data_IF_242686912852
#
_entry.id   IF_242686912852
#
_cell.length_a   1.000
_cell.length_b   1.000
_cell.length_c   1.000
_cell.angle_alpha   90.00
_cell.angle_beta   90.00
_cell.angle_gamma   90.00
#
_symmetry.space_group_name_H-M   'P 1'
#
loop_
_entity.id
_entity.type
_entity.pdbx_description
1 polymer ?
#
# COMPACT_ATOMS: atom_id res chain seq x y z
N UNK A 1 20.00 -8.01 18.91
CA UNK A 1 18.50 -8.38 17.83
C UNK A 1 18.75 -7.62 16.72
N UNK A 2 18.40 -8.47 15.80
CA UNK A 2 18.76 -8.12 14.68
C UNK A 2 17.53 -7.93 14.46
N UNK A 3 17.53 -6.24 13.65
CA UNK A 3 16.55 -5.14 13.19
C UNK A 3 16.36 -5.51 11.81
N UNK A 4 15.36 -5.96 10.99
CA UNK A 4 14.73 -5.77 9.67
C UNK A 4 13.85 -4.53 9.05
N UNK A 5 14.07 -3.88 8.12
CA UNK A 5 13.54 -2.93 7.58
C UNK A 5 12.25 -3.17 6.97
N UNK A 6 10.99 -2.32 7.94
CA UNK A 6 9.86 -2.64 7.21
C UNK A 6 9.22 -0.89 6.33
N UNK A 7 9.11 -1.34 5.07
CA UNK A 7 8.17 0.30 4.73
C UNK A 7 6.69 -0.22 5.14
N UNK A 8 6.41 1.11 5.93
CA UNK A 8 4.67 1.17 6.38
C UNK A 8 3.53 1.78 4.88
N UNK A 9 3.16 0.88 4.86
CA UNK A 9 1.41 1.33 3.71
C UNK A 9 0.58 1.26 4.72
N UNK A 10 -0.36 1.95 3.66
CA UNK A 10 -1.69 1.14 4.17
C UNK A 10 -2.37 1.00 3.62
N UNK A 11 -3.89 0.27 3.51
CA UNK A 11 -4.74 -0.51 2.98
C UNK A 11 -5.78 -0.12 2.88
N UNK A 12 -6.25 0.16 1.48
CA UNK A 12 -7.70 0.77 1.06
C UNK A 12 -8.96 -0.66 1.21
N UNK A 13 -9.95 -0.49 1.69
CA UNK A 13 -10.98 -1.27 1.63
C UNK A 13 -12.22 -0.88 0.50
N UNK A 14 -12.18 -0.99 -0.36
CA UNK A 14 -13.40 -0.29 -1.64
C UNK A 14 -14.29 -1.56 -2.52
N UNK A 15 -15.67 -1.04 -1.62
CA UNK A 15 -16.58 -1.87 -1.40
C UNK A 15 -17.11 -1.47 -3.24
N UNK A 16 -17.35 -2.62 -4.06
CA UNK A 16 -17.93 -3.01 -5.39
C UNK A 16 -19.29 -2.27 -5.41
N UNK A 17 -20.30 -1.67 -6.69
CA UNK A 17 -21.77 -1.17 -6.32
C UNK A 17 -22.15 -2.63 -5.74
N UNK A 18 -21.43 -3.65 -6.68
CA UNK A 18 -22.38 -4.81 -5.64
C UNK A 18 -22.81 -5.48 -4.60
N UNK A 19 -21.22 -5.11 -3.53
CA UNK A 19 -21.53 -5.16 -2.13
C UNK A 19 -22.51 -4.43 -1.69
N UNK A 20 -22.85 -2.96 -2.03
CA UNK A 20 -23.40 -2.09 -1.58
C UNK A 20 -24.95 -2.84 -1.61
N UNK A 21 -25.02 -3.14 -2.83
CA UNK A 21 -26.44 -4.57 -3.08
C UNK A 21 -26.83 -5.33 -1.49
N UNK A 22 -25.52 -6.29 -2.01
CA UNK A 22 -25.22 -7.11 -0.89
C UNK A 22 -25.17 -6.92 0.33
N UNK A 23 -24.70 -5.66 0.72
CA UNK A 23 -24.80 -5.22 2.11
C UNK A 23 -26.66 -4.81 2.80
N UNK A 24 -26.93 -4.22 1.71
CA UNK A 24 -28.57 -3.92 1.89
C UNK A 24 -29.10 -5.01 1.62
N UNK A 25 -29.44 -6.25 1.11
CA UNK A 25 -29.90 -7.68 1.67
C UNK A 25 -29.55 -8.14 2.59
N UNK A 26 -28.60 -8.04 3.34
CA UNK A 26 -28.01 -8.61 4.66
C UNK A 26 -28.66 -7.67 6.11
N UNK A 27 -28.88 -6.18 5.41
CA UNK A 27 -29.54 -5.39 6.46
C UNK A 27 -31.32 -5.95 7.17
N UNK A 28 -31.67 -6.02 5.34
CA UNK A 28 -32.99 -6.29 5.86
C UNK A 28 -33.42 -7.39 6.25
N UNK A 29 -32.13 -8.59 6.50
CA UNK A 29 -32.41 -9.76 6.89
C UNK A 29 -31.55 -10.44 8.54
N UNK A 30 -31.39 -8.92 8.80
CA UNK A 30 -30.59 -8.60 9.99
C UNK A 30 -29.72 -8.62 10.97
N UNK A 31 -28.26 -8.34 9.70
CA UNK A 31 -27.19 -8.09 9.70
C UNK A 31 -26.55 -7.49 8.86
N UNK A 32 -25.73 -6.39 9.35
CA UNK A 32 -25.20 -5.55 8.60
C UNK A 32 -23.75 -6.14 8.19
N UNK A 33 -23.02 -6.43 7.51
CA UNK A 33 -21.83 -6.75 7.19
C UNK A 33 -20.96 -6.10 6.30
N UNK A 34 -19.85 -5.29 6.88
CA UNK A 34 -19.39 -4.10 6.84
C UNK A 34 -18.20 -4.65 5.94
N UNK A 35 -16.97 -3.84 5.37
CA UNK A 35 -15.71 -4.32 4.54
C UNK A 35 -15.13 -4.77 5.75
N UNK A 36 -15.06 -4.19 6.68
CA UNK A 36 -13.90 -4.53 7.55
C UNK A 36 -14.10 -6.09 8.11
N UNK A 37 -15.69 -6.34 8.26
CA UNK A 37 -16.06 -8.04 8.85
C UNK A 37 -16.12 -8.80 8.07
N UNK A 38 -15.61 -8.41 5.98
CA UNK A 38 -15.07 -9.12 5.08
C UNK A 38 -13.79 -9.36 5.41
N UNK A 39 -13.09 -8.13 5.40
CA UNK A 39 -11.97 -8.65 5.54
C UNK A 39 -11.71 -9.25 6.77
N UNK A 40 -11.57 -9.42 8.09
CA UNK A 40 -11.26 -9.99 8.84
C UNK A 40 -11.43 -11.33 8.76
N UNK A 41 -12.97 -11.78 8.37
CA UNK A 41 -13.09 -12.95 8.00
C UNK A 41 -12.23 -14.25 6.42
N UNK A 42 -12.08 -13.00 5.89
CA UNK A 42 -10.49 -13.81 4.92
C UNK A 42 -9.59 -14.31 5.69
N UNK A 43 -9.05 -12.99 6.30
CA UNK A 43 -7.53 -13.33 7.35
C UNK A 43 -8.28 -14.54 8.67
N UNK A 44 -9.48 -14.84 8.33
CA UNK A 44 -9.91 -15.83 9.69
C UNK A 44 -9.70 -16.97 8.99
N UNK A 45 -10.24 -17.35 7.36
CA UNK A 45 -10.21 -18.17 6.50
C UNK A 45 -8.57 -18.69 6.62
N UNK A 46 -7.81 -17.96 6.30
CA UNK A 46 -6.45 -18.19 6.29
C UNK A 46 -5.33 -18.67 7.19
N UNK A 47 -5.58 -18.38 8.40
CA UNK A 47 -5.38 -18.79 9.78
C UNK A 47 -5.88 -19.92 9.91
N UNK A 48 -6.98 -20.60 9.73
CA UNK A 48 -7.22 -22.09 9.62
C UNK A 48 -6.81 -22.75 8.17
N UNK A 49 -6.63 -22.25 8.01
CA UNK A 49 -6.00 -23.19 6.12
C UNK A 49 -4.31 -22.75 6.52
N UNK A 50 -3.83 -22.22 7.07
CA UNK A 50 -2.43 -21.91 7.68
C UNK A 50 -1.20 -21.33 5.89
N UNK A 51 -1.90 -21.43 4.97
CA UNK A 51 -1.57 -21.50 3.80
C UNK A 51 -2.15 -21.76 2.51
N UNK A 52 -2.29 -20.51 1.89
CA UNK A 52 -2.90 -20.53 0.18
C UNK A 52 -2.29 -20.38 -0.77
N UNK A 53 -1.91 -21.34 -1.95
CA UNK A 53 -1.54 -21.02 -2.74
C UNK A 53 -1.93 -19.89 -3.63
N UNK A 54 -1.92 -18.84 -4.70
CA UNK A 54 -2.27 -17.56 -5.24
C UNK A 54 -1.44 -17.66 -6.70
N UNK A 55 -2.45 -18.13 -7.15
CA UNK A 55 -1.82 -17.44 -9.29
C UNK A 55 -3.03 -16.34 -9.57
N UNK A 56 -1.74 -15.48 -9.94
CA UNK A 56 -2.24 -14.78 -10.76
C UNK A 56 -1.91 -14.47 -12.42
N UNK A 57 -2.40 -14.30 -13.25
CA UNK A 57 -2.49 -14.31 -14.57
C UNK A 57 -2.34 -12.75 -14.83
N UNK A 58 -0.86 -12.69 -16.15
CA UNK A 58 -0.31 -11.69 -16.58
C UNK A 58 0.10 -11.86 -17.84
N UNK A 59 -0.54 -11.11 -18.66
CA UNK A 59 -0.25 -11.91 -20.53
C UNK A 59 -0.42 -13.44 -20.63
N UNK A 60 0.69 -13.97 -21.07
CA UNK A 60 0.53 -15.17 -21.36
C UNK A 60 1.51 -16.06 -20.27
N UNK A 61 1.82 -15.25 -19.10
CA UNK A 61 2.25 -16.31 -17.63
C UNK A 61 1.34 -16.21 -16.57
N UNK A 62 1.64 -17.61 -16.15
CA UNK A 62 1.07 -17.59 -14.62
C UNK A 62 2.39 -17.43 -13.72
N UNK A 63 1.41 -16.16 -12.63
CA UNK A 63 2.50 -16.13 -11.70
C UNK A 63 2.22 -16.50 -10.31
N UNK A 64 2.77 -17.66 -10.09
CA UNK A 64 2.36 -18.25 -8.61
C UNK A 64 2.93 -17.65 -7.42
N UNK A 65 2.36 -17.61 -6.43
CA UNK A 65 2.46 -16.38 -5.13
C UNK A 65 1.71 -17.23 -4.01
N UNK A 66 2.58 -17.50 -2.37
CA UNK A 66 2.24 -18.48 -1.53
C UNK A 66 1.84 -17.23 -0.50
N UNK A 67 0.88 -17.25 0.57
CA UNK A 67 0.62 -16.79 1.69
C UNK A 67 0.28 -17.71 2.64
N UNK A 68 1.21 -17.01 3.66
CA UNK A 68 1.43 -18.02 5.04
C UNK A 68 0.48 -17.03 6.13
N UNK A 69 -0.16 -17.96 7.03
CA UNK A 69 -0.51 -17.26 8.40
C UNK A 69 -0.02 -17.45 9.25
N UNK A 70 1.21 -17.17 9.92
CA UNK A 70 2.57 -17.25 10.84
C UNK A 70 2.17 -16.96 11.98
N UNK A 71 1.25 -15.86 12.27
CA UNK A 71 0.87 -15.26 14.01
C UNK A 71 -0.35 -14.33 13.45
N UNK A 72 -0.75 -14.17 15.23
CA UNK A 72 -1.66 -13.26 15.42
C UNK A 72 -0.98 -12.27 16.67
N UNK A 73 -0.64 -11.17 16.94
CA UNK A 73 -0.24 -10.16 17.44
C UNK A 73 -1.38 -9.63 18.53
N UNK A 74 -1.56 -9.75 19.45
CA UNK A 74 -3.01 -9.15 20.04
C UNK A 74 -4.46 -9.63 19.07
N UNK A 75 -5.16 -8.78 19.70
CA UNK A 75 -6.83 -9.22 18.48
C UNK A 75 -6.51 -8.77 17.00
N UNK A 76 -5.84 -7.36 17.18
CA UNK A 76 -6.10 -6.65 15.84
C UNK A 76 -4.85 -6.56 14.89
N UNK A 77 -4.04 -7.48 15.31
CA UNK A 77 -3.14 -8.01 14.77
C UNK A 77 -2.61 -9.09 13.58
N UNK A 78 -1.92 -9.29 12.22
CA UNK A 78 -1.82 -10.72 12.33
C UNK A 78 -0.18 -10.55 11.43
N UNK A 79 0.32 -11.56 11.33
CA UNK A 79 1.76 -11.71 10.48
C UNK A 79 1.47 -12.55 9.45
N UNK A 80 2.01 -12.46 8.27
CA UNK A 80 2.00 -13.09 7.57
C UNK A 80 3.12 -13.22 7.20
N UNK A 81 3.54 -14.62 6.02
CA UNK A 81 4.81 -14.47 5.30
C UNK A 81 4.57 -14.47 3.44
N UNK A 82 4.43 -14.02 2.89
CA UNK A 82 4.57 -13.90 1.79
C UNK A 82 5.29 -13.96 0.26
N UNK A 83 5.30 -15.35 -0.39
CA UNK A 83 6.40 -15.38 -1.26
C UNK A 83 6.06 -15.13 -2.73
N UNK A 84 6.84 -15.17 -3.44
CA UNK A 84 6.44 -15.70 -4.91
C UNK A 84 7.57 -16.31 -5.64
N UNK A 85 7.13 -17.61 -6.39
CA UNK A 85 7.95 -18.48 -6.95
C UNK A 85 8.61 -17.33 -8.05
N UNK A 86 10.00 -18.05 -7.78
CA UNK A 86 10.77 -17.98 -9.07
C UNK A 86 11.69 -18.76 -9.41
N UNK A 87 12.13 -19.12 -10.92
CA UNK A 87 12.89 -19.93 -11.45
C UNK A 87 14.62 -19.35 -11.25
N UNK A 88 15.41 -20.13 -10.38
CA UNK A 88 17.07 -19.96 -10.41
C UNK A 88 17.57 -20.79 -11.32
N UNK A 89 18.65 -20.58 -11.63
CA UNK A 89 19.90 -21.20 -13.01
C UNK A 89 20.89 -21.89 -11.65
N UNK A 90 21.07 -22.85 -11.63
CA UNK A 90 22.19 -23.50 -10.53
C UNK A 90 22.52 -24.67 -11.69
N UNK A 91 23.89 -23.91 -11.83
CA UNK A 91 25.32 -24.35 -12.48
C UNK A 91 26.12 -25.56 -11.74
N UNK A 92 25.30 -27.05 -12.13
CA UNK A 92 26.16 -28.32 -11.56
C UNK A 92 27.29 -28.44 -12.10
N UNK A 93 28.15 -29.33 -11.36
CA UNK A 93 29.39 -29.82 -12.25
C UNK A 93 29.16 -31.21 -12.64
N UNK A 94 28.95 -31.57 -13.49
CA UNK A 94 29.04 -33.29 -14.05
C UNK A 94 30.32 -33.98 -14.09
N UNK A 95 30.48 -34.42 -14.66
CA UNK A 95 31.43 -35.62 -14.78
C UNK A 95 32.24 -34.73 -16.31
N UNK A 96 31.61 -33.98 -16.97
CA UNK A 96 32.15 -33.47 -18.29
C UNK A 96 31.82 -32.58 -18.39
N UNK A 97 31.26 -31.16 -18.02
CA UNK A 97 30.87 -30.08 -18.29
C UNK A 97 30.15 -29.36 -16.76
N UNK A 98 29.92 -28.35 -16.85
CA UNK A 98 28.92 -27.36 -16.38
C UNK A 98 27.54 -27.28 -16.82
N UNK A 99 26.36 -27.81 -16.42
CA UNK A 99 25.27 -28.09 -17.05
C UNK A 99 24.40 -27.19 -15.67
N UNK A 100 23.35 -26.20 -16.56
CA UNK A 100 22.55 -25.11 -15.95
C UNK A 100 21.27 -25.99 -15.72
N UNK A 101 20.87 -26.17 -14.55
CA UNK A 101 19.65 -27.04 -13.98
C UNK A 101 18.52 -25.54 -13.45
N UNK A 102 17.35 -25.23 -14.17
CA UNK A 102 16.34 -24.66 -13.81
C UNK A 102 15.87 -24.85 -12.01
N UNK A 103 15.13 -25.01 -10.91
CA UNK A 103 14.59 -24.85 -9.98
C UNK A 103 13.92 -23.24 -9.29
N UNK A 104 12.76 -24.41 -9.15
CA UNK A 104 11.86 -23.17 -8.31
C UNK A 104 12.59 -23.15 -7.06
N UNK A 105 12.53 -21.73 -6.84
CA UNK A 105 12.80 -20.45 -5.14
C UNK A 105 11.70 -20.21 -4.95
N UNK A 106 11.55 -19.89 -3.63
CA UNK A 106 10.43 -18.94 -2.82
C UNK A 106 10.91 -18.08 -1.96
N UNK A 107 11.86 -17.31 -2.64
CA UNK A 107 11.56 -16.10 -1.64
C UNK A 107 10.90 -15.14 -1.19
N UNK A 108 10.63 -15.38 0.36
CA UNK A 108 9.26 -14.62 0.96
C UNK A 108 10.03 -13.74 2.03
N UNK A 109 8.62 -12.54 2.31
CA UNK A 109 9.01 -11.45 3.36
C UNK A 109 7.98 -11.56 3.97
N UNK A 110 8.34 -11.00 5.37
CA UNK A 110 6.95 -11.06 6.17
C UNK A 110 5.92 -9.46 6.24
N UNK A 111 4.92 -9.78 6.00
CA UNK A 111 3.82 -8.75 6.27
C UNK A 111 2.60 -8.71 7.19
N UNK A 112 3.02 -7.52 8.34
CA UNK A 112 2.39 -7.40 9.10
C UNK A 112 1.11 -6.58 9.13
N UNK A 113 0.13 -6.91 9.45
CA UNK A 113 -1.17 -6.14 8.98
C UNK A 113 -2.17 -5.60 10.43
N UNK A 114 -2.38 -4.51 10.81
CA UNK A 114 -2.93 -3.97 11.53
C UNK A 114 -4.43 -3.90 11.17
N UNK A 115 -5.41 -4.90 11.34
CA UNK A 115 -6.70 -4.80 11.09
C UNK A 115 -7.34 -4.19 11.74
N UNK A 116 -7.11 -3.32 12.40
CA UNK A 116 -8.30 -1.75 13.36
C UNK A 116 -7.80 -0.48 12.71
N UNK A 117 -6.52 -0.45 12.28
CA UNK A 117 -5.60 0.68 11.55
C UNK A 117 -5.54 0.81 10.40
N UNK A 118 -5.60 -0.08 9.55
CA UNK A 118 -5.71 -0.42 8.44
C UNK A 118 -3.94 -0.03 7.72
N UNK A 119 -2.93 -0.96 8.55
CA UNK A 119 -1.61 -0.48 8.39
C UNK A 119 -1.45 -1.92 8.07
N UNK A 120 -0.47 -1.76 6.62
CA UNK A 120 0.43 -3.07 6.40
C UNK A 120 2.25 -2.44 6.78
N UNK A 121 2.38 -3.35 7.38
CA UNK A 121 4.07 -3.23 7.06
C UNK A 121 4.93 -4.33 6.72
N UNK A 122 5.76 -3.88 5.21
CA UNK A 122 6.23 -5.07 4.38
C UNK A 122 7.51 -4.68 4.57
N UNK A 123 8.17 -5.98 4.84
CA UNK A 123 9.69 -6.33 5.01
C UNK A 123 9.91 -6.03 3.77
N UNK A 124 11.32 -5.38 3.65
CA UNK A 124 11.68 -5.11 2.29
C UNK A 124 12.81 -6.42 1.93
N UNK A 125 12.42 -7.09 1.22
CA UNK A 125 12.97 -8.13 0.45
C UNK A 125 13.89 -8.52 -0.87
N UNK A 126 15.58 -7.69 -1.32
CA UNK A 126 15.51 -7.66 -2.65
C UNK A 126 15.54 -8.85 -3.19
N UNK A 127 15.28 -9.97 -2.83
CA UNK A 127 15.61 -11.38 -3.42
C UNK A 127 13.84 -11.63 -4.01
N UNK A 128 13.11 -10.99 -3.03
CA UNK A 128 11.73 -11.25 -3.34
C UNK A 128 11.23 -10.54 -4.77
N UNK A 129 11.54 -9.35 -4.59
CA UNK A 129 11.32 -7.81 -5.49
C UNK A 129 12.28 -6.98 -5.62
N UNK A 130 12.27 -5.92 -6.70
CA UNK A 130 13.95 -5.04 -6.95
C UNK A 130 13.31 -3.63 -6.02
N UNK A 131 11.43 -3.58 -5.62
CA UNK A 131 11.11 -2.35 -5.04
C UNK A 131 10.22 -2.95 -3.77
N UNK A 132 9.61 -2.00 -3.06
CA UNK A 132 8.83 -1.58 -2.36
C UNK A 132 7.48 -2.20 -2.96
N UNK A 133 7.16 -1.23 -3.94
CA UNK A 133 5.99 -0.65 -4.77
C UNK A 133 5.56 -2.21 -5.46
N UNK A 134 6.34 -2.95 -5.84
CA UNK A 134 6.32 -4.13 -6.72
C UNK A 134 5.89 -5.29 -5.47
N UNK A 135 6.33 -5.43 -4.52
CA UNK A 135 5.82 -6.33 -3.10
C UNK A 135 3.88 -5.87 -3.14
N UNK A 136 4.21 -4.74 -2.69
CA UNK A 136 2.29 -3.95 -2.08
C UNK A 136 1.79 -4.42 -3.31
N UNK A 137 1.75 -3.96 -4.54
CA UNK A 137 1.65 -4.55 -6.07
C UNK A 137 1.18 -5.62 -6.01
N UNK A 138 2.07 -6.69 -5.74
CA UNK A 138 1.96 -7.94 -6.10
C UNK A 138 0.84 -8.80 -4.64
N UNK A 139 1.18 -8.27 -3.47
CA UNK A 139 0.45 -8.45 -2.07
C UNK A 139 -0.96 -8.57 -2.15
N UNK A 140 -1.19 -6.93 -2.91
CA UNK A 140 -2.64 -6.13 -2.97
C UNK A 140 -3.38 -7.16 -4.36
N UNK A 141 -2.48 -7.75 -5.00
CA UNK A 141 -3.70 -8.50 -6.18
C UNK A 141 -4.02 -9.91 -5.71
N UNK A 142 -2.85 -10.11 -4.78
CA UNK A 142 -2.76 -11.47 -3.86
C UNK A 142 -4.45 -11.67 -3.18
N UNK A 143 -4.27 -10.64 -2.32
CA UNK A 143 -5.80 -10.62 -1.22
C UNK A 143 -6.76 -9.90 -2.13
N UNK A 144 -7.00 -9.44 -3.65
CA UNK A 144 -7.92 -9.24 -4.00
C UNK A 144 -8.57 -10.70 -4.68
N UNK A 145 -7.53 -11.39 -4.99
CA UNK A 145 -7.85 -12.88 -5.77
C UNK A 145 -8.72 -14.13 -4.39
N UNK A 146 -8.17 -13.78 -3.07
CA UNK A 146 -8.60 -14.32 -1.78
C UNK A 146 -10.22 -13.94 -2.11
N UNK A 147 -10.12 -12.34 -1.84
CA UNK A 147 -11.78 -12.11 -1.93
C UNK A 147 -12.47 -12.07 -2.93
N UNK A 148 -11.92 -12.54 -3.91
CA UNK A 148 -13.27 -13.08 -5.25
C UNK A 148 -13.25 -14.98 -5.15
N UNK A 149 -12.55 -15.40 -4.62
CA UNK A 149 -12.75 -16.81 -4.65
C UNK A 149 -13.76 -17.00 -2.95
N UNK A 150 -13.75 -15.61 -2.18
CA UNK A 150 -14.63 -15.89 -1.19
C UNK A 150 -15.68 -14.93 -1.44
N UNK A 151 -16.06 -14.74 -2.44
CA UNK A 151 -17.11 -13.78 -2.75
C UNK A 151 -17.74 -12.60 -2.23
N UNK A 152 -15.93 -11.61 -2.13
CA UNK A 152 -16.11 -10.55 -0.65
C UNK A 152 -16.74 -9.38 -1.51
N UNK A 153 -16.56 -9.32 -2.90
CA UNK A 153 -16.86 -8.32 -4.10
C UNK A 153 -16.40 -6.56 -3.06
N UNK A 154 -14.94 -6.82 -2.59
CA UNK A 154 -14.41 -5.77 -2.13
C UNK A 154 -12.95 -5.86 -2.78
N UNK A 155 -12.61 -4.56 -2.82
CA UNK A 155 -11.38 -5.06 -3.55
C UNK A 155 -10.42 -3.94 -2.66
N UNK A 156 -9.13 -4.77 -2.51
CA UNK A 156 -8.02 -3.96 -1.65
C UNK A 156 -6.93 -3.20 -2.52
N UNK A 157 -6.99 -2.38 -2.26
CA UNK A 157 -5.47 -1.37 -2.73
C UNK A 157 -4.25 -0.92 -1.39
N UNK A 158 -3.37 -1.19 -1.42
CA UNK A 158 -2.06 -1.39 -0.63
C UNK A 158 -1.07 0.37 -1.65
N UNK A 159 -1.16 1.30 -0.66
CA UNK A 159 -0.19 2.41 -0.93
C UNK A 159 0.71 2.89 -0.18
N UNK A 160 1.81 3.65 -0.54
CA UNK A 160 3.12 3.54 0.36
C UNK A 160 2.69 4.92 1.74
N UNK A 161 2.95 4.95 2.88
CA UNK A 161 2.81 6.58 3.61
C UNK A 161 4.43 7.11 3.43
N UNK A 162 4.18 8.09 3.05
CA UNK A 162 5.35 9.28 2.52
C UNK A 162 5.00 10.36 3.29
N UNK A 163 6.07 10.70 3.20
CA UNK A 163 6.16 11.94 3.96
C UNK A 163 5.78 13.66 3.60
N UNK A 164 4.59 14.47 3.35
CA UNK A 164 3.92 15.61 2.47
C UNK A 164 5.41 16.57 2.30
N UNK A 165 6.20 16.74 3.65
CA UNK A 165 7.47 17.54 3.53
C UNK A 165 8.18 17.28 1.78
N UNK A 166 8.33 15.82 1.34
CA UNK A 166 8.74 15.73 0.11
C UNK A 166 8.44 16.35 -0.89
N UNK A 167 6.94 16.01 -0.72
CA UNK A 167 6.74 16.90 -2.19
C UNK A 167 6.51 18.65 -2.28
N UNK A 168 6.66 18.73 -1.12
CA UNK A 168 6.57 20.40 -1.30
C UNK A 168 8.21 20.56 -0.97
N UNK A 169 9.45 20.41 -0.76
CA UNK A 169 10.52 20.86 -0.96
C UNK A 169 10.57 20.81 -2.47
N UNK A 170 10.48 19.37 -3.26
CA UNK A 170 10.65 18.93 -4.58
C UNK A 170 9.73 20.17 -5.14
N UNK A 171 8.53 20.67 -5.15
CA UNK A 171 8.00 21.67 -5.81
C UNK A 171 8.95 23.25 -5.35
N UNK A 172 9.51 23.55 -4.30
CA UNK A 172 10.26 24.33 -4.03
C UNK A 172 11.20 24.42 -4.98
N UNK A 173 12.54 23.50 -4.80
CA UNK A 173 13.48 23.41 -5.39
C UNK A 173 13.29 23.50 -7.07
N UNK A 174 12.05 22.53 -7.05
CA UNK A 174 11.53 23.14 -8.89
C UNK A 174 10.64 24.27 -9.52
N UNK A 175 10.99 25.03 -8.48
CA UNK A 175 9.83 26.53 -8.83
C UNK A 175 9.90 26.76 -10.00
N UNK A 176 8.96 26.91 -10.99
CA UNK A 176 8.96 27.45 -12.92
C UNK A 176 9.25 26.88 -13.45
N UNK A 177 9.65 25.45 -13.19
CA UNK A 177 9.61 24.24 -14.01
C UNK A 177 9.16 23.34 -13.88
N UNK A 178 8.32 22.78 -12.97
CA UNK A 178 7.47 22.11 -13.07
C UNK A 178 6.58 22.11 -14.13
N UNK A 179 6.21 21.28 -15.08
CA UNK A 179 5.06 21.16 -16.34
C UNK A 179 4.75 20.08 -16.11
N UNK A 180 4.37 19.47 -15.60
CA UNK A 180 3.19 18.61 -14.98
C UNK A 180 3.53 18.00 -13.56
N UNK A 181 1.81 17.98 -13.48
CA UNK A 181 1.34 17.18 -12.08
C UNK A 181 0.40 16.33 -11.78
N UNK A 182 0.46 15.35 -11.52
CA UNK A 182 -0.37 14.01 -11.46
C UNK A 182 -0.85 14.09 -10.27
N UNK A 183 -2.24 13.47 -9.58
CA UNK A 183 -2.66 12.99 -8.20
C UNK A 183 -3.39 11.89 -8.05
N UNK A 184 -2.60 11.13 -8.55
CA UNK A 184 -3.96 9.71 -8.09
C UNK A 184 -4.53 9.44 -6.77
N UNK A 185 -5.90 9.14 -6.72
CA UNK A 185 -6.46 9.11 -5.51
C UNK A 185 -7.05 8.16 -5.27
N UNK A 186 -7.51 7.02 -4.43
CA UNK A 186 -7.70 5.92 -3.80
C UNK A 186 -9.41 5.86 -3.14
N UNK A 187 -10.47 5.88 -3.58
CA UNK A 187 -11.92 5.94 -3.25
C UNK A 187 -12.02 5.16 -2.61
N UNK A 188 -13.06 5.48 -2.15
CA UNK A 188 -12.58 6.23 0.05
C UNK A 188 -12.39 5.00 0.91
N UNK A 189 -11.36 5.10 1.01
CA UNK A 189 -10.52 4.33 2.50
C UNK A 189 -11.48 5.50 3.70
N UNK A 190 -11.58 4.31 4.46
CA UNK A 190 -11.78 4.68 6.52
C UNK A 190 -10.31 5.14 6.68
N UNK A 191 -10.01 6.24 6.97
CA UNK A 191 -8.88 6.64 7.57
C UNK A 191 -9.35 6.90 8.99
N UNK A 192 -10.44 6.67 9.74
CA UNK A 192 -10.69 7.15 11.10
C UNK A 192 -10.44 8.45 10.86
N UNK A 193 -10.64 9.25 10.02
CA UNK A 193 -10.00 10.73 9.82
C UNK A 193 -10.71 11.37 9.04
N UNK A 194 -11.56 12.87 8.63
CA UNK A 194 -12.55 13.52 7.75
C UNK A 194 -11.54 14.33 7.15
N UNK A 195 -11.06 13.79 5.93
CA UNK A 195 -10.67 14.57 4.80
C UNK A 195 -11.56 15.17 3.73
N UNK A 196 -11.27 16.60 3.13
CA UNK A 196 -12.42 17.00 2.23
C UNK A 196 -12.38 16.45 1.42
N UNK A 197 -10.70 15.90 1.00
CA UNK A 197 -10.47 14.84 -0.28
C UNK A 197 -11.82 13.73 -0.11
N UNK A 198 -12.03 13.18 0.71
CA UNK A 198 -12.90 11.99 1.14
C UNK A 198 -14.62 12.36 0.45
N UNK A 199 -14.79 13.34 0.75
CA UNK A 199 -16.25 13.84 0.21
C UNK A 199 -16.15 13.75 -1.47
N UNK A 200 -15.64 14.65 -1.61
CA UNK A 200 -15.34 14.41 -3.22
C UNK A 200 -15.55 13.24 -3.59
N UNK A 201 -14.35 12.45 -3.36
CA UNK A 201 -14.21 10.87 -3.85
C UNK A 201 -15.44 10.07 -3.28
N UNK A 202 -16.22 10.16 -2.50
CA UNK A 202 -17.57 9.62 -2.41
C UNK A 202 -18.65 9.73 -3.36
N UNK A 203 -18.65 11.55 -3.67
CA UNK A 203 -19.51 11.27 -5.09
C UNK A 203 -19.57 10.94 -6.01
N UNK A 204 -17.46 11.27 -6.44
CA UNK A 204 -17.37 10.61 -7.74
C UNK A 204 -17.03 8.56 -7.79
N UNK A 205 -17.42 8.22 -6.60
CA UNK A 205 -17.75 6.84 -6.41
C UNK A 205 -19.02 6.35 -6.26
N UNK A 206 -20.02 6.98 -5.71
CA UNK A 206 -21.53 6.96 -6.21
C UNK A 206 -21.81 7.13 -7.47
N UNK A 207 -21.12 7.87 -8.09
CA UNK A 207 -21.56 8.54 -9.82
C UNK A 207 -21.05 7.50 -10.31
N UNK A 208 -19.88 6.82 -10.65
CA UNK A 208 -19.12 6.13 -11.44
C UNK A 208 -18.81 4.94 -11.45
N UNK A 209 -19.02 4.28 -9.70
CA UNK A 209 -18.20 3.22 -9.56
C UNK A 209 -16.84 3.30 -9.49
N UNK A 210 -15.80 4.34 -9.26
CA UNK A 210 -14.68 4.25 -9.60
C UNK A 210 -13.59 3.75 -8.18
N UNK A 211 -12.96 3.03 -8.76
CA UNK A 211 -12.01 2.92 -7.47
C UNK A 211 -10.65 3.92 -7.19
N UNK A 212 -10.66 4.40 -8.48
CA UNK A 212 -9.39 5.35 -8.54
C UNK A 212 -9.80 6.78 -9.57
N UNK A 213 -9.24 7.75 -8.92
CA UNK A 213 -9.21 8.98 -9.74
C UNK A 213 -8.59 9.90 -9.49
N UNK A 214 -7.96 10.20 -10.97
CA UNK A 214 -6.74 10.87 -11.49
C UNK A 214 -6.81 12.30 -11.64
N UNK A 215 -5.81 13.01 -11.01
CA UNK A 215 -6.74 14.85 -11.29
C UNK A 215 -4.89 15.16 -12.24
N UNK A 216 -5.02 15.36 -13.33
CA UNK A 216 -3.50 15.91 -14.00
C UNK A 216 -3.77 17.97 -14.06
N UNK A 217 -2.41 18.33 -14.19
CA UNK A 217 -2.54 19.40 -14.34
C UNK A 217 -1.30 19.61 -15.59
N UNK A 218 -1.47 20.37 -16.09
CA UNK A 218 -0.16 20.37 -17.04
C UNK A 218 -0.14 22.15 -17.96
N UNK A 219 1.03 22.51 -17.93
CA UNK A 219 1.62 23.30 -18.54
C UNK A 219 2.96 23.40 -19.17
N UNK A 220 2.71 23.25 -20.22
CA UNK A 220 4.12 23.05 -21.45
C UNK A 220 5.21 24.41 -21.27
N UNK A 221 4.90 25.33 -20.69
CA UNK A 221 5.72 26.51 -20.51
C UNK A 221 6.84 26.25 -18.59
N UNK A 222 6.03 25.10 -18.41
CA UNK A 222 6.51 25.31 -17.05
C UNK A 222 6.09 26.42 -15.81
N UNK A 223 6.32 26.33 -14.58
CA UNK A 223 5.91 27.28 -13.83
C UNK A 223 4.26 26.91 -13.35
N UNK A 224 3.65 25.72 -13.09
CA UNK A 224 2.54 25.40 -12.68
C UNK A 224 2.06 25.84 -11.12
N UNK A 225 1.60 26.45 -10.72
CA UNK A 225 1.30 26.76 -9.25
C UNK A 225 0.73 25.53 -8.58
N UNK A 226 1.14 25.06 -7.71
CA UNK A 226 0.98 24.09 -6.80
C UNK A 226 0.52 24.25 -5.10
N UNK A 227 0.69 25.88 -5.04
CA UNK A 227 0.56 26.13 -3.66
C UNK A 227 -1.34 26.30 -3.48
N UNK A 228 -2.11 25.70 -3.34
CA UNK A 228 -3.26 25.77 -3.17
C UNK A 228 -3.73 25.13 -2.10
N UNK A 229 -4.91 25.74 -1.72
CA UNK A 229 -5.39 24.90 -0.55
C UNK A 229 -5.96 23.37 -0.75
N UNK A 230 -6.74 23.59 -2.09
CA UNK A 230 -6.62 21.82 -2.61
C UNK A 230 -6.05 21.21 -2.66
N UNK A 231 -4.81 21.65 -3.56
CA UNK A 231 -3.94 20.93 -3.94
C UNK A 231 -2.92 20.41 -1.96
N UNK A 232 -3.04 20.99 -1.22
CA UNK A 232 -2.62 20.90 0.18
C UNK A 232 -3.30 19.65 0.74
N UNK A 233 -4.84 19.91 0.56
CA UNK A 233 -5.72 18.30 0.99
C UNK A 233 -5.02 17.49 -0.02
N UNK A 234 -4.98 16.96 -1.25
CA UNK A 234 -4.63 16.07 -1.85
C UNK A 234 -3.28 15.63 -1.56
N UNK A 235 -2.54 16.45 -1.11
CA UNK A 235 -0.62 15.55 -0.47
C UNK A 235 -1.22 15.63 0.85
N UNK A 236 -2.28 16.02 1.65
CA UNK A 236 -1.88 15.03 2.97
C UNK A 236 -2.83 13.77 2.47
N UNK A 237 -3.81 13.91 1.96
CA UNK A 237 -4.74 12.03 1.29
C UNK A 237 -3.50 11.03 0.81
N UNK A 238 -2.82 11.28 -0.25
CA UNK A 238 -1.64 11.29 -0.56
C UNK A 238 -1.03 10.70 0.42
N UNK A 239 -0.14 11.30 0.97
CA UNK A 239 1.16 11.11 1.74
C UNK A 239 0.85 10.11 2.90
N UNK A 240 -0.63 10.10 3.54
CA UNK A 240 -1.46 9.16 4.20
C UNK A 240 -1.50 8.22 3.66
N UNK A 241 -0.75 7.50 2.38
CA UNK A 241 -1.13 6.18 1.82
C UNK A 241 -2.35 6.19 1.16
N UNK A 242 -3.14 7.15 0.93
CA UNK A 242 -4.52 6.95 0.10
C UNK A 242 -4.34 7.42 -1.39
N UNK A 243 -2.90 7.66 -1.90
CA UNK A 243 -2.80 7.68 -3.42
C UNK A 243 -1.40 7.43 -3.72
N UNK A 244 -1.18 8.46 -4.95
CA UNK A 244 0.09 8.93 -5.62
C UNK A 244 0.03 10.31 -6.23
N UNK A 245 1.10 10.60 -5.87
CA UNK A 245 1.32 11.97 -6.78
C UNK A 245 2.72 12.11 -7.69
N UNK A 246 2.96 12.22 -8.97
CA UNK A 246 3.86 12.24 -10.02
C UNK A 246 3.63 13.98 -10.20
N UNK A 247 5.32 14.23 -10.51
CA UNK A 247 5.70 15.57 -10.94
C UNK A 247 6.53 15.78 -12.17
N UNK A 248 6.59 16.18 -13.58
CA UNK A 248 7.62 16.31 -14.32
C UNK A 248 7.91 17.58 -14.28
N UNK A 249 9.38 17.56 -14.09
CA UNK A 249 10.27 19.12 -14.29
C UNK A 249 10.80 18.88 -15.38
N UNK A 250 11.23 19.95 -16.38
CA UNK A 250 11.44 20.30 -17.52
C UNK A 250 12.92 20.16 -17.65
N UNK A 251 13.45 19.87 -18.74
CA UNK A 251 14.87 19.25 -18.70
C UNK A 251 15.40 18.17 -17.52
N UNK A 252 14.52 17.30 -16.63
CA UNK A 252 14.73 16.32 -15.78
C UNK A 252 13.81 14.97 -16.44
N UNK A 253 14.53 13.98 -16.33
CA UNK A 253 14.32 12.96 -16.16
C UNK A 253 14.76 12.08 -15.56
N UNK A 254 14.28 10.98 -14.63
CA UNK A 254 12.61 9.85 -14.63
C UNK A 254 11.47 11.33 -14.03
N UNK A 255 10.68 10.68 -14.26
CA UNK A 255 9.31 11.62 -13.48
C UNK A 255 9.41 11.27 -12.10
N UNK A 256 9.36 12.67 -11.19
CA UNK A 256 9.42 12.70 -9.64
C UNK A 256 7.90 11.90 -9.28
N UNK A 257 8.12 10.75 -8.13
CA UNK A 257 6.96 10.27 -7.92
C UNK A 257 7.13 9.81 -5.86
N UNK A 258 6.12 10.20 -5.66
CA UNK A 258 5.83 9.74 -3.72
C UNK A 258 6.57 8.62 -3.52
N UNK A 259 6.35 7.17 -4.59
CA UNK A 259 6.59 6.08 -4.65
C UNK A 259 8.26 5.63 -4.23
N UNK A 260 9.01 6.42 -4.65
CA UNK A 260 10.30 6.98 -4.13
C UNK A 260 11.13 7.25 -2.78
N UNK A 261 9.95 7.61 -1.83
CA UNK A 261 10.48 7.96 -1.04
C UNK A 261 9.67 7.35 0.35
N UNK A 262 9.45 6.43 0.41
CA UNK A 262 8.48 5.63 1.58
C UNK A 262 9.24 5.81 3.08
N UNK A 263 8.48 5.47 4.26
CA UNK A 263 8.64 5.44 5.21
C UNK A 263 8.68 4.22 5.66
N UNK A 264 10.18 3.79 5.73
CA UNK A 264 10.73 2.55 6.76
C UNK A 264 10.42 2.98 7.90
N UNK A 265 10.74 1.67 9.11
CA UNK A 265 11.08 1.64 10.51
C UNK A 265 11.71 -0.03 10.31
N UNK A 266 12.54 0.31 11.58
CA UNK A 266 13.19 -1.20 12.34
C UNK A 266 12.69 -1.98 12.84
N UNK A 267 12.07 -3.23 12.28
CA UNK A 267 11.13 -3.84 13.46
C UNK A 267 12.69 -5.25 13.95
N UNK A 268 12.39 -5.90 14.94
CA UNK A 268 12.90 -6.71 15.11
C UNK A 268 12.53 -7.92 14.22
N UNK A 269 13.45 -9.28 14.17
CA UNK A 269 12.93 -10.33 13.57
C UNK A 269 11.54 -11.27 14.58
N UNK A 270 9.98 -11.26 14.30
CA UNK A 270 9.22 -12.00 15.12
C UNK A 270 9.41 -13.16 15.68
N UNK A 271 10.68 -13.81 14.96
CA UNK A 271 11.03 -15.13 15.74
C UNK A 271 12.19 -15.12 16.96
N UNK A 272 12.52 -13.94 17.29
CA UNK A 272 13.45 -13.50 18.23
C UNK A 272 12.80 -13.11 20.02
N UNK A 273 11.99 -12.47 19.77
CA UNK A 273 11.20 -11.98 20.57
C UNK A 273 9.42 -11.94 20.98
N UNK A 274 9.50 -12.20 22.59
CA UNK A 274 8.56 -12.84 23.47
C UNK A 274 7.00 -11.85 22.82
N UNK A 275 6.29 -12.12 23.07
CA UNK A 275 4.62 -11.65 22.41
C UNK A 275 4.15 -10.34 23.46
N UNK A 276 4.54 -10.18 24.37
CA UNK A 276 4.61 -8.94 24.89
C UNK A 276 6.19 -8.50 24.33
N UNK A 277 6.96 -8.40 24.24
CA UNK A 277 8.07 -7.34 23.59
C UNK A 277 7.57 -7.35 22.03
N UNK A 278 7.15 -8.31 21.42
CA UNK A 278 6.38 -7.60 19.77
C UNK A 278 5.56 -6.98 20.02
N UNK A 279 4.96 -6.85 20.64
CA UNK A 279 3.48 -6.16 21.04
C UNK A 279 3.98 -4.88 21.17
N UNK A 280 4.67 -4.54 22.02
CA UNK A 280 5.30 -2.89 22.40
C UNK A 280 5.85 -2.64 21.63
N UNK A 281 7.00 -3.14 20.53
CA UNK A 281 7.51 -2.49 19.36
C UNK A 281 6.73 -2.22 18.39
N UNK A 282 5.46 -3.22 18.16
CA UNK A 282 4.50 -3.12 17.34
C UNK A 282 3.48 -1.12 17.67
N UNK A 283 3.39 -1.09 18.94
CA UNK A 283 2.81 0.09 19.32
C UNK A 283 3.58 1.39 19.12
N UNK A 284 5.31 1.26 19.80
CA UNK A 284 5.71 2.42 19.55
C UNK A 284 5.89 2.47 17.86
N UNK A 285 5.60 1.97 17.14
CA UNK A 285 5.86 1.48 15.11
C UNK A 285 3.98 2.19 15.22
N UNK A 286 3.02 2.17 15.43
CA UNK A 286 2.10 2.30 15.54
C UNK A 286 1.94 3.85 16.29
N UNK A 287 2.13 4.73 17.46
CA UNK A 287 2.64 5.54 17.59
C UNK A 287 3.78 6.85 16.84
N UNK A 288 4.48 5.99 15.66
CA UNK A 288 5.16 6.82 15.31
C UNK A 288 4.51 6.95 13.83
N UNK A 289 3.51 6.07 13.25
CA UNK A 289 2.79 6.59 12.27
C UNK A 289 1.43 7.27 12.22
N UNK A 290 1.08 7.37 13.75
CA UNK A 290 0.25 8.60 14.25
C UNK A 290 0.74 9.90 14.12
N UNK A 291 2.02 9.74 14.69
CA UNK A 291 3.12 11.24 14.64
C UNK A 291 3.22 12.02 13.01
N UNK A 292 3.62 10.86 11.80
CA UNK A 292 3.85 11.25 11.03
C UNK A 292 2.46 11.08 10.00
N UNK A 293 1.53 11.17 10.20
CA UNK A 293 0.12 11.38 10.01
C UNK A 293 -0.20 13.09 10.35
N UNK A 294 0.10 12.99 11.78
CA UNK A 294 -0.39 14.51 12.20
C UNK A 294 0.94 15.60 11.71
N UNK A 295 1.72 15.20 11.45
CA UNK A 295 2.77 16.14 10.38
C UNK A 295 2.42 16.70 8.78
N UNK A 296 1.74 15.06 8.44
CA UNK A 296 1.34 15.65 6.83
C UNK A 296 0.06 16.22 7.22
N UNK A 297 -0.61 16.69 8.27
CA UNK A 297 -1.20 17.71 7.93
C UNK A 297 -1.40 18.99 8.49
N UNK A 298 0.39 19.50 8.46
CA UNK A 298 0.78 20.86 8.92
C UNK A 298 0.65 21.47 7.66
N UNK A 299 -0.34 22.61 7.70
CA UNK A 299 -0.64 23.77 6.43
C UNK A 299 1.48 23.88 5.84
N UNK A 300 1.59 23.52 4.86
CA UNK A 300 2.62 24.13 4.12
C UNK A 300 2.01 25.53 3.06
N UNK A 301 2.40 27.01 3.86
CA UNK A 301 2.62 28.52 3.18
C UNK A 301 3.74 28.09 2.27
N UNK A 302 3.57 29.01 1.38
CA UNK A 302 4.23 30.05 0.49
C UNK A 302 5.07 31.01 1.90
N UNK A 303 6.19 31.05 1.45
CA UNK A 303 7.54 32.18 2.12
C UNK A 303 6.83 33.00 1.36
N UNK A 304 6.00 34.36 2.08
CA UNK A 304 5.93 35.63 1.78
C UNK A 304 7.52 36.48 1.51
N UNK A 305 8.03 35.68 1.03
CA UNK A 305 9.82 36.47 0.91
C UNK A 305 9.78 36.39 -0.70
N UNK A 306 9.31 37.82 -1.08
CA UNK A 306 9.53 38.00 -2.14
C UNK A 306 8.42 39.44 -2.38
N UNK A 307 9.90 40.60 -1.68
CA UNK A 307 9.70 41.63 -1.69
C UNK A 307 10.54 41.84 -2.69
#
# INVERSE_FOLDING_TARGET
METQPYTITRYSLIPSSSFNEQLTFNLEKGGAFSKEQAFEQAIFELEKNIHKDIYIERDDTKIHYMLYFSERLGKDTVVLQFAKEKTIVLNKVTESKIEAQETPDFPNTSIIINLKKQYCFIQENRKLSSSINSIASAFSKCMNKLFDELYLFIIIEIELITSAANFWNIVKENDGYISYAEFQLISPNFLGMDYETTEMLKVYQEANNNEKLTIGFENSKGKLKLFTEWIQELIKYISNGCGIWRLKVKGKRPTITSENNPISIQLPDSSDISDKEAQKVLDDALAKIERIENENKIKNKESDDSN
#
